data_IF_908270916937
#
_entry.id   IF_908270916937
#
_cell.length_a   1.000
_cell.length_b   1.000
_cell.length_c   1.000
_cell.angle_alpha   90.00
_cell.angle_beta   90.00
_cell.angle_gamma   90.00
#
_symmetry.space_group_name_H-M   'P 1'
#
loop_
_entity.id
_entity.type
_entity.pdbx_description
1 polymer ?
#
# COMPACT_ATOMS: atom_id res chain seq x y z
N UNK A 1 29.27 14.77 -9.17
CA UNK A 1 28.70 13.31 -9.83
C UNK A 1 27.01 13.05 -9.25
N UNK A 2 26.76 12.92 -10.12
CA UNK A 2 24.93 12.73 -10.56
C UNK A 2 24.09 11.91 -9.30
N UNK A 3 23.28 12.02 -8.86
CA UNK A 3 22.35 10.99 -8.23
C UNK A 3 22.52 9.64 -8.32
N UNK A 4 22.50 9.23 -9.82
CA UNK A 4 22.97 7.77 -10.24
C UNK A 4 24.51 7.17 -9.64
N UNK A 5 25.53 8.05 -9.67
CA UNK A 5 26.75 7.73 -9.42
C UNK A 5 26.79 7.80 -8.12
N UNK A 6 26.50 8.45 -7.13
CA UNK A 6 26.15 8.43 -6.03
C UNK A 6 25.50 7.18 -5.47
N UNK A 7 24.83 6.81 -6.28
CA UNK A 7 23.86 5.49 -6.19
C UNK A 7 24.87 4.29 -6.17
N UNK A 8 25.37 4.63 -7.26
CA UNK A 8 26.76 3.24 -7.63
C UNK A 8 27.69 3.01 -6.39
N UNK A 9 28.15 4.37 -5.98
CA UNK A 9 29.11 4.80 -5.14
C UNK A 9 28.84 3.46 -3.65
N UNK A 10 27.30 4.23 -3.60
CA UNK A 10 26.83 3.48 -2.47
C UNK A 10 27.03 2.29 -2.46
N UNK A 11 26.09 1.53 -3.52
CA UNK A 11 25.79 -0.12 -3.64
C UNK A 11 27.23 -0.87 -3.69
N UNK A 12 28.50 -0.12 -4.14
CA UNK A 12 29.49 -0.79 -4.35
C UNK A 12 30.44 -0.89 -2.97
N UNK A 13 30.27 -0.05 -2.44
CA UNK A 13 30.68 -0.10 -0.92
C UNK A 13 29.70 -0.55 -0.27
N UNK A 14 28.84 -1.02 -0.36
CA UNK A 14 27.70 -1.72 0.54
C UNK A 14 27.99 -3.35 0.69
N UNK A 15 27.74 -3.43 -0.62
CA UNK A 15 28.52 -5.00 -1.14
C UNK A 15 29.86 -5.42 -1.34
N UNK A 16 30.66 -4.45 -0.60
CA UNK A 16 32.35 -4.80 -0.97
C UNK A 16 32.93 -4.97 -1.98
N UNK A 17 32.45 -4.50 -3.59
CA UNK A 17 32.82 -5.15 -4.54
C UNK A 17 33.63 -4.05 -4.87
N UNK A 18 33.81 -2.74 -4.57
CA UNK A 18 34.98 -2.04 -4.48
C UNK A 18 35.48 -0.95 -3.04
N UNK A 19 36.49 -0.98 -2.49
CA UNK A 19 37.16 -0.28 -1.87
C UNK A 19 36.80 1.35 -1.77
N UNK A 20 36.77 2.24 -0.82
CA UNK A 20 36.54 3.68 -0.64
C UNK A 20 37.58 4.28 -1.69
N UNK A 21 39.00 3.89 -1.50
CA UNK A 21 39.95 4.18 -1.59
C UNK A 21 40.07 4.11 -3.74
N UNK A 22 39.47 3.46 -4.14
CA UNK A 22 39.27 2.84 -5.51
C UNK A 22 38.08 3.75 -6.20
N UNK A 23 37.23 3.92 -5.20
CA UNK A 23 35.75 4.61 -5.89
C UNK A 23 36.29 6.06 -5.53
N UNK A 24 36.72 6.80 -4.81
CA UNK A 24 37.52 7.99 -4.61
C UNK A 24 38.73 8.22 -5.72
N UNK A 25 39.42 7.33 -6.12
CA UNK A 25 40.00 7.44 -7.49
C UNK A 25 39.17 7.40 -8.66
N UNK A 26 38.57 6.16 -8.59
CA UNK A 26 37.56 6.45 -10.40
C UNK A 26 36.48 7.70 -10.24
N UNK A 27 36.13 7.86 -9.62
CA UNK A 27 35.52 9.55 -9.16
C UNK A 27 36.42 10.54 -9.67
N UNK A 28 37.85 10.55 -9.06
CA UNK A 28 38.75 11.73 -9.33
C UNK A 28 37.65 12.53 -7.86
N UNK A 29 37.55 11.90 -6.72
CA UNK A 29 36.99 12.54 -5.11
C UNK A 29 37.56 12.46 -4.50
N UNK A 30 37.30 12.96 -3.13
CA UNK A 30 38.04 12.79 -1.93
C UNK A 30 37.21 11.71 -1.24
N UNK A 31 38.13 10.77 -0.51
CA UNK A 31 37.47 9.11 0.29
C UNK A 31 36.36 10.01 1.38
N UNK A 32 36.54 11.49 1.79
CA UNK A 32 35.53 12.28 2.68
C UNK A 32 33.97 12.15 1.81
N UNK A 33 34.06 12.27 1.00
CA UNK A 33 32.78 12.38 -0.35
C UNK A 33 32.61 11.34 -0.31
N UNK A 34 33.22 9.87 -0.52
CA UNK A 34 32.35 8.90 -0.60
C UNK A 34 31.88 8.04 0.63
N UNK A 35 32.77 8.73 1.74
CA UNK A 35 32.39 8.38 3.09
C UNK A 35 30.70 9.29 3.64
N UNK A 36 30.51 10.65 3.15
CA UNK A 36 29.09 11.23 3.28
C UNK A 36 28.14 10.86 2.29
N UNK A 37 28.58 10.34 1.09
CA UNK A 37 27.50 9.57 -0.30
C UNK A 37 27.13 8.13 1.00
N UNK A 38 27.99 7.54 1.41
CA UNK A 38 27.68 6.36 2.32
C UNK A 38 26.48 6.68 3.85
N UNK A 39 27.37 7.58 4.17
CA UNK A 39 26.36 8.49 5.27
C UNK A 39 24.94 8.90 5.38
N UNK A 40 24.63 9.53 4.12
CA UNK A 40 23.90 10.19 3.52
C UNK A 40 22.85 8.73 3.45
N UNK A 41 23.10 7.97 2.33
CA UNK A 41 22.35 7.05 1.73
C UNK A 41 21.54 6.26 3.29
N UNK A 42 22.86 6.20 4.09
CA UNK A 42 21.92 5.25 5.52
C UNK A 42 21.17 5.83 6.50
N UNK A 43 21.31 7.05 6.52
CA UNK A 43 20.75 8.31 7.36
C UNK A 43 19.60 7.93 6.47
N UNK A 44 19.13 8.17 5.00
CA UNK A 44 17.79 8.54 3.99
C UNK A 44 16.95 7.03 4.14
N UNK A 45 18.04 6.12 3.93
CA UNK A 45 17.13 4.56 4.50
C UNK A 45 16.19 4.91 5.49
N UNK A 46 17.11 4.72 6.79
CA UNK A 46 16.81 4.78 8.28
C UNK A 46 15.65 5.59 8.11
N UNK A 47 15.75 6.74 7.74
CA UNK A 47 14.64 7.74 7.79
C UNK A 47 13.04 7.07 6.94
N UNK A 48 13.60 7.06 5.58
CA UNK A 48 11.84 6.56 4.99
C UNK A 48 11.78 5.08 5.74
N UNK A 49 12.10 4.12 7.05
CA UNK A 49 11.84 2.94 7.52
C UNK A 49 11.07 3.93 8.61
N UNK A 50 12.22 4.54 9.25
CA UNK A 50 10.95 5.14 10.51
C UNK A 50 9.76 5.42 10.11
N UNK A 51 9.81 6.17 9.09
CA UNK A 51 8.51 6.85 8.93
C UNK A 51 7.61 5.97 8.07
N UNK A 52 7.80 4.43 7.87
CA UNK A 52 7.17 3.65 7.16
C UNK A 52 6.28 2.92 7.84
N UNK A 53 5.19 3.54 7.83
CA UNK A 53 3.95 2.57 8.85
C UNK A 53 3.43 1.61 8.08
N UNK A 54 3.35 0.16 8.37
CA UNK A 54 2.26 -0.75 7.54
C UNK A 54 0.97 0.19 7.41
N UNK A 55 1.49 -0.35 5.59
CA UNK A 55 0.28 0.28 4.92
C UNK A 55 -0.88 -0.08 5.14
N UNK A 56 -2.90 0.60 5.06
CA UNK A 56 -3.57 0.31 5.28
C UNK A 56 -3.91 -1.29 4.94
N UNK A 57 -4.19 -2.08 5.78
CA UNK A 57 -4.30 -3.37 5.90
C UNK A 57 -5.49 -3.46 4.76
N UNK A 58 -4.95 -4.16 3.38
CA UNK A 58 -6.27 -4.45 3.00
C UNK A 58 -7.88 -4.81 3.25
N UNK A 59 -9.05 -4.66 2.94
CA UNK A 59 -10.11 -4.91 3.46
C UNK A 59 -10.39 -6.36 4.40
N UNK A 60 -10.28 -6.74 5.18
CA UNK A 60 -10.50 -8.27 5.99
C UNK A 60 -11.13 -9.08 5.28
N UNK A 61 -10.81 -10.51 5.33
CA UNK A 61 -11.99 -11.35 4.69
C UNK A 61 -13.26 -10.98 5.28
N UNK A 62 -13.69 -10.48 6.23
CA UNK A 62 -15.11 -10.20 7.19
C UNK A 62 -15.46 -8.80 6.35
N UNK A 63 -14.72 -8.44 6.57
CA UNK A 63 -15.35 -6.43 5.89
C UNK A 63 -15.47 -7.19 4.58
N UNK A 64 -15.19 -7.70 3.22
CA UNK A 64 -15.62 -8.02 2.36
C UNK A 64 -17.39 -8.86 2.19
N UNK A 65 -17.21 -9.79 3.32
CA UNK A 65 -18.09 -10.23 3.72
C UNK A 65 -19.06 -9.61 4.23
N UNK A 66 -19.24 -8.59 4.99
CA UNK A 66 -20.21 -7.62 5.23
C UNK A 66 -20.14 -6.87 3.99
N UNK A 67 -19.84 -6.86 3.07
CA UNK A 67 -20.44 -5.82 2.35
C UNK A 67 -20.88 -6.56 1.21
N UNK A 68 -20.92 -7.70 0.72
CA UNK A 68 -21.22 -8.34 0.34
C UNK A 68 -23.12 -8.93 0.86
N UNK A 69 -22.68 -9.16 1.83
CA UNK A 69 -23.83 -9.40 2.69
C UNK A 69 -24.86 -8.61 2.87
N UNK A 70 -24.71 -6.98 3.23
CA UNK A 70 -24.96 -5.75 2.76
C UNK A 70 -25.82 -5.76 1.79
N UNK A 71 -24.84 -5.86 0.75
CA UNK A 71 -25.62 -6.04 -1.09
C UNK A 71 -26.86 -6.86 -0.98
N UNK A 72 -26.57 -8.02 -0.45
CA UNK A 72 -27.61 -8.98 -0.82
C UNK A 72 -28.85 -8.56 0.42
N UNK A 73 -28.79 -8.41 1.52
CA UNK A 73 -29.87 -7.95 2.17
C UNK A 73 -30.97 -6.06 1.57
N UNK A 74 -29.92 -5.78 1.10
CA UNK A 74 -30.80 -4.59 0.35
C UNK A 74 -31.39 -4.88 -1.29
N UNK A 75 -31.09 -5.88 -2.21
CA UNK A 75 -31.82 -6.93 -3.09
C UNK A 75 -32.84 -7.48 -2.10
N UNK A 76 -32.40 -8.34 -1.31
CA UNK A 76 -33.68 -9.05 -0.67
C UNK A 76 -35.05 -8.03 -0.34
N UNK A 77 -34.43 -7.24 0.48
CA UNK A 77 -35.45 -6.02 0.73
C UNK A 77 -36.26 -5.83 -0.35
N UNK A 78 -36.10 -5.32 -1.84
CA UNK A 78 -36.58 -5.03 -2.68
C UNK A 78 -37.32 -6.19 -3.00
N UNK A 79 -37.28 -7.18 -3.16
CA UNK A 79 -37.68 -8.32 -3.46
C UNK A 79 -38.92 -8.28 -2.83
N UNK A 80 -38.47 -8.29 -1.39
CA UNK A 80 -39.75 -8.86 -0.62
C UNK A 80 -40.91 -7.17 -0.49
N UNK A 81 -40.57 -6.32 -0.65
CA UNK A 81 -41.53 -5.19 -1.09
C UNK A 81 -42.16 -5.33 -2.32
N UNK A 82 -41.49 -5.71 -3.57
CA UNK A 82 -42.38 -6.04 -4.63
C UNK A 82 -43.43 -7.27 -4.75
N UNK A 83 -42.65 -8.52 -3.38
CA UNK A 83 -43.67 -9.61 -3.46
C UNK A 83 -45.24 -9.10 -2.47
N UNK A 84 -44.88 -8.16 -1.30
CA UNK A 84 -45.79 -7.63 -0.62
C UNK A 84 -46.91 -6.85 -1.07
N UNK A 85 -46.39 -5.56 -2.34
CA UNK A 85 -47.27 -5.46 -3.17
C UNK A 85 -47.92 -6.23 -4.48
N UNK A 86 -47.39 -7.41 -4.76
CA UNK A 86 -48.20 -8.32 -5.47
C UNK A 86 -48.94 -9.17 -4.50
N UNK A 87 -48.91 -9.53 -3.32
CA UNK A 87 -49.70 -9.77 -2.48
C UNK A 87 -51.13 -8.83 -1.95
N UNK A 88 -50.72 -7.86 -1.54
CA UNK A 88 -51.72 -6.94 -1.15
C UNK A 88 -52.74 -6.45 -2.67
N UNK A 89 -52.10 -6.86 -3.94
CA UNK A 89 -53.04 -6.81 -5.03
C UNK A 89 -54.27 -7.42 -5.26
N UNK A 90 -53.35 -9.09 -5.40
CA UNK A 90 -54.09 -10.03 -5.30
C UNK A 90 -55.43 -10.76 -4.56
N UNK A 91 -54.88 -10.47 -2.66
CA UNK A 91 -55.36 -10.33 -2.22
C UNK A 91 -56.55 -9.41 -2.16
N UNK A 92 -56.91 -8.13 -2.65
CA UNK A 92 -57.53 -7.51 -2.81
C UNK A 92 -58.36 -6.61 -1.21
N UNK A 93 -59.38 -5.97 -0.89
CA UNK A 93 -59.89 -5.32 0.10
C UNK A 93 -60.73 -6.57 0.88
N UNK A 94 -60.77 -8.02 0.88
CA UNK A 94 -61.01 -8.81 1.68
C UNK A 94 -60.25 -9.07 2.71
N UNK A 95 -61.14 -9.19 4.01
CA UNK A 95 -61.41 -9.74 5.09
C UNK A 95 -60.74 -9.23 6.11
N UNK A 96 -61.11 -7.99 6.89
CA UNK A 96 -61.10 -7.41 8.41
C UNK A 96 -62.46 -7.92 8.48
N UNK A 97 -63.52 -8.93 8.60
CA UNK A 97 -64.37 -8.92 9.46
C UNK A 97 -64.40 -10.14 10.35
#
# INVERSE_FOLDING_TARGET
MSPSQKYEVFTATLTSSATQRELAEKYRVDRTTIRTICATAKQGALDALTAAVPGRRGRSAEEVELVEARAEIDRLKLTVVEQAMQLHLSEGKDGWD
#
